data_IF_758384121588
#
_entry.id   IF_758384121588
#
_cell.length_a   1.000
_cell.length_b   1.000
_cell.length_c   1.000
_cell.angle_alpha   90.00
_cell.angle_beta   90.00
_cell.angle_gamma   90.00
#
_symmetry.space_group_name_H-M   'P 1'
#
loop_
_entity.id
_entity.type
_entity.pdbx_description
1 polymer ?
#
# COMPACT_ATOMS: atom_id res chain seq x y z
N UNK A 1 56.01 -42.24 36.48
CA UNK A 1 56.18 -42.32 35.48
C UNK A 1 56.57 -40.90 33.92
N UNK A 2 57.73 -40.70 34.39
CA UNK A 2 58.30 -40.95 33.31
C UNK A 2 57.54 -40.81 31.68
N UNK A 3 57.66 -40.07 30.93
CA UNK A 3 58.96 -39.96 30.08
C UNK A 3 58.54 -40.33 28.58
N UNK A 4 58.76 -39.68 26.67
CA UNK A 4 59.53 -38.89 26.62
C UNK A 4 59.47 -38.84 24.92
N UNK A 5 59.37 -37.69 24.52
CA UNK A 5 59.61 -37.45 23.57
C UNK A 5 58.95 -36.53 22.15
N UNK A 6 58.93 -35.43 21.83
CA UNK A 6 60.46 -34.45 21.64
C UNK A 6 60.61 -34.31 20.03
N UNK A 7 60.35 -33.15 19.20
CA UNK A 7 61.29 -31.77 19.70
C UNK A 7 61.85 -31.10 18.80
N UNK A 8 61.81 -29.93 18.18
CA UNK A 8 62.65 -29.01 18.25
C UNK A 8 62.38 -27.88 17.74
N UNK A 9 62.66 -26.34 17.94
CA UNK A 9 64.14 -25.42 17.53
C UNK A 9 63.46 -24.85 16.02
N UNK A 10 64.06 -23.48 15.65
CA UNK A 10 64.46 -22.64 16.41
C UNK A 10 63.47 -21.53 15.56
N UNK A 11 63.61 -20.16 15.94
CA UNK A 11 64.93 -18.99 16.80
C UNK A 11 63.38 -17.43 16.91
N UNK A 12 63.87 -16.62 17.65
CA UNK A 12 63.35 -15.19 18.04
C UNK A 12 64.71 -14.48 17.31
N UNK A 13 64.73 -13.54 16.83
CA UNK A 13 65.99 -12.29 16.96
C UNK A 13 64.85 -10.72 17.35
N UNK A 14 65.83 -10.10 17.72
CA UNK A 14 65.47 -8.54 18.41
C UNK A 14 65.64 -7.28 17.94
N UNK A 15 66.09 -6.67 18.53
CA UNK A 15 66.84 -5.16 18.13
C UNK A 15 65.95 -4.46 17.41
N UNK A 16 65.77 -2.94 17.21
CA UNK A 16 65.67 -2.12 18.11
C UNK A 16 65.75 -0.19 17.50
N UNK A 17 64.78 0.64 18.41
CA UNK A 17 65.14 1.76 18.35
C UNK A 17 65.87 2.53 17.47
N UNK A 18 65.37 3.90 16.62
CA UNK A 18 65.31 5.07 17.07
C UNK A 18 64.55 6.03 16.30
N UNK A 19 63.59 7.16 16.29
CA UNK A 19 63.72 8.31 17.03
C UNK A 19 64.20 9.47 16.19
N UNK A 20 62.98 10.39 16.25
CA UNK A 20 62.99 11.86 15.57
C UNK A 20 63.41 12.29 14.39
N UNK A 21 62.36 13.35 13.82
CA UNK A 21 62.30 14.37 12.76
C UNK A 21 60.98 14.70 12.66
N UNK A 22 61.04 15.83 13.28
CA UNK A 22 59.46 16.71 12.97
C UNK A 22 59.95 17.72 11.80
N UNK A 23 58.67 17.92 10.95
CA UNK A 23 58.05 18.99 10.36
C UNK A 23 56.95 19.18 9.95
N UNK A 24 56.05 20.31 10.05
CA UNK A 24 54.82 20.80 10.08
C UNK A 24 54.62 21.75 9.10
N UNK A 25 53.74 21.51 8.17
CA UNK A 25 52.87 22.90 7.62
C UNK A 25 51.77 21.87 6.94
N UNK A 26 49.89 22.29 7.26
CA UNK A 26 48.88 21.97 7.34
C UNK A 26 48.26 22.48 5.34
N UNK A 27 47.78 21.68 4.81
CA UNK A 27 45.91 21.33 4.83
C UNK A 27 45.42 19.82 4.44
N UNK A 28 44.57 19.59 4.75
CA UNK A 28 43.53 19.18 4.12
C UNK A 28 41.80 19.40 4.88
N UNK A 29 40.86 19.17 4.37
CA UNK A 29 39.53 19.39 5.16
C UNK A 29 39.51 17.89 5.22
N UNK A 30 38.69 17.28 6.32
CA UNK A 30 38.05 16.25 6.75
C UNK A 30 36.36 16.69 6.38
N UNK A 31 36.41 15.58 5.21
CA UNK A 31 34.61 15.00 4.93
C UNK A 31 34.97 14.25 5.29
N UNK A 32 33.57 13.82 5.97
CA UNK A 32 33.23 12.97 7.02
C UNK A 32 31.96 12.68 5.81
N UNK A 33 32.19 11.36 4.61
CA UNK A 33 31.19 10.92 4.22
C UNK A 33 30.89 9.76 4.29
N UNK A 34 29.52 9.54 5.36
CA UNK A 34 29.19 7.76 5.38
C UNK A 34 27.90 7.72 4.96
N UNK A 35 28.25 7.03 3.38
CA UNK A 35 27.13 6.31 2.97
C UNK A 35 27.08 4.95 3.00
N UNK A 36 25.29 4.78 3.86
CA UNK A 36 25.09 3.16 4.21
C UNK A 36 25.20 2.40 2.73
N UNK A 37 26.14 1.40 2.67
CA UNK A 37 26.40 0.26 1.64
C UNK A 37 25.21 -0.70 0.95
N UNK A 38 24.39 0.00 0.95
CA UNK A 38 23.24 -0.84 0.15
C UNK A 38 24.24 -1.82 -0.78
N UNK A 39 24.33 -3.30 -0.39
CA UNK A 39 24.70 -4.57 -1.03
C UNK A 39 23.50 -5.15 -1.52
N UNK A 40 23.71 -4.80 -3.10
CA UNK A 40 22.66 -4.67 -4.32
C UNK A 40 22.59 -6.70 -4.34
N UNK A 41 20.80 -6.54 -3.74
CA UNK A 41 20.30 -7.46 -4.26
C UNK A 41 19.96 -7.13 -5.78
N UNK A 42 19.87 -7.54 -6.94
CA UNK A 42 19.81 -7.31 -7.94
C UNK A 42 18.34 -7.34 -8.53
N UNK A 43 17.89 -5.76 -7.82
CA UNK A 43 16.41 -5.41 -7.81
C UNK A 43 16.07 -4.91 -9.21
N UNK A 44 16.78 -5.41 -10.21
CA UNK A 44 16.32 -4.51 -12.09
C UNK A 44 15.72 -5.60 -12.81
N UNK A 45 15.87 -6.64 -12.48
CA UNK A 45 14.91 -7.33 -13.07
C UNK A 45 13.27 -7.99 -12.70
N UNK A 46 12.49 -7.34 -13.42
CA UNK A 46 11.00 -7.25 -12.85
C UNK A 46 10.43 -8.97 -12.82
N UNK A 47 11.53 -10.03 -13.28
CA UNK A 47 11.04 -11.13 -12.96
C UNK A 47 11.37 -11.89 -11.64
N UNK A 48 12.06 -11.08 -11.14
CA UNK A 48 12.83 -11.34 -9.51
C UNK A 48 11.94 -10.67 -8.87
N UNK A 49 11.35 -9.99 -9.08
CA UNK A 49 10.60 -8.29 -8.29
C UNK A 49 9.03 -9.29 -7.67
N UNK A 50 8.06 -10.45 -8.57
CA UNK A 50 7.60 -11.01 -9.01
C UNK A 50 7.22 -12.20 -9.20
N UNK A 51 7.39 -13.21 -8.18
CA UNK A 51 8.39 -14.47 -8.83
C UNK A 51 6.58 -15.41 -8.89
N UNK A 52 6.82 -16.37 -9.64
CA UNK A 52 5.62 -17.03 -9.95
C UNK A 52 6.02 -18.73 -9.21
N UNK A 53 4.60 -18.67 -8.38
CA UNK A 53 5.11 -20.72 -7.98
C UNK A 53 3.89 -21.32 -8.69
N UNK A 54 4.15 -22.39 -9.33
CA UNK A 54 3.11 -23.12 -10.16
C UNK A 54 2.86 -24.49 -9.04
N UNK A 55 1.66 -24.92 -8.44
CA UNK A 55 1.42 -26.47 -8.36
C UNK A 55 -0.35 -26.64 -9.25
N UNK A 56 -0.89 -27.61 -8.07
CA UNK A 56 -1.31 -28.70 -9.25
C UNK A 56 -2.39 -27.78 -10.29
N UNK A 57 -3.62 -27.16 -9.45
CA UNK A 57 -4.10 -26.45 -10.63
C UNK A 57 -3.93 -25.01 -9.90
N UNK A 58 -3.10 -24.40 -9.30
CA UNK A 58 -3.31 -23.32 -9.02
C UNK A 58 -1.80 -22.68 -9.26
N UNK A 59 -1.68 -21.31 -9.86
CA UNK A 59 -0.53 -20.46 -9.71
C UNK A 59 -1.06 -19.27 -8.75
N UNK A 60 0.54 -19.24 -8.11
CA UNK A 60 1.15 -17.85 -7.10
C UNK A 60 1.25 -16.86 -7.48
N UNK A 61 0.96 -15.53 -7.83
CA UNK A 61 1.66 -14.61 -7.72
C UNK A 61 2.46 -13.99 -6.23
N UNK A 62 4.27 -14.43 -6.35
CA UNK A 62 4.39 -13.59 -4.99
C UNK A 62 5.02 -12.49 -5.61
N UNK A 63 4.92 -11.13 -4.45
CA UNK A 63 5.40 -9.90 -4.49
C UNK A 63 6.89 -10.36 -3.52
N UNK A 64 7.88 -9.56 -4.45
CA UNK A 64 9.25 -10.16 -4.07
C UNK A 64 10.21 -9.07 -3.64
N UNK A 65 9.85 -8.04 -3.00
CA UNK A 65 10.64 -6.79 -2.75
C UNK A 65 10.53 -6.77 -1.22
N UNK A 66 10.91 -7.29 -0.08
CA UNK A 66 10.49 -7.42 1.44
C UNK A 66 11.44 -6.47 2.27
N UNK A 67 12.42 -5.53 1.62
CA UNK A 67 12.96 -4.64 1.73
C UNK A 67 12.38 -3.21 2.19
N UNK A 68 11.31 -2.74 0.57
CA UNK A 68 10.91 -1.99 0.31
C UNK A 68 8.89 -2.38 0.76
N UNK A 69 9.13 -3.98 1.92
CA UNK A 69 7.51 -3.69 2.21
C UNK A 69 6.61 -4.44 0.70
N UNK A 70 7.07 -4.95 -0.18
CA UNK A 70 6.51 -5.34 -1.59
C UNK A 70 6.00 -4.00 -1.98
N UNK A 71 6.10 -2.66 -2.21
CA UNK A 71 6.05 -1.77 -2.64
C UNK A 71 5.57 -1.90 -4.41
N UNK A 72 4.81 -1.08 -4.97
CA UNK A 72 4.55 -1.89 -5.86
C UNK A 72 5.22 -0.94 -7.34
N UNK A 73 6.33 -1.13 -8.26
CA UNK A 73 6.69 -0.39 -9.05
C UNK A 73 6.25 -0.44 -10.42
N UNK A 74 6.65 -0.16 -11.68
CA UNK A 74 6.04 0.12 -12.92
C UNK A 74 6.24 -1.22 -13.57
N UNK A 75 7.39 -1.89 -13.43
CA UNK A 75 7.41 -3.07 -14.03
C UNK A 75 6.82 -4.40 -13.62
N UNK A 76 6.53 -4.26 -12.04
CA UNK A 76 5.89 -5.03 -11.19
C UNK A 76 4.34 -5.03 -11.26
N UNK A 77 3.72 -4.13 -11.55
CA UNK A 77 2.47 -4.12 -12.05
C UNK A 77 2.26 -4.58 -13.62
N UNK A 78 2.92 -4.33 -14.53
CA UNK A 78 3.23 -5.02 -15.85
C UNK A 78 3.14 -6.24 -15.76
N UNK A 79 3.98 -6.44 -15.01
CA UNK A 79 4.22 -8.01 -15.08
C UNK A 79 3.04 -8.89 -14.06
N UNK A 80 2.14 -8.33 -13.27
CA UNK A 80 1.28 -8.82 -12.75
C UNK A 80 0.30 -8.89 -14.00
N UNK A 81 -0.28 -7.60 -14.78
CA UNK A 81 -1.36 -7.81 -15.44
C UNK A 81 -1.08 -8.99 -16.54
N UNK A 82 0.19 -9.11 -17.06
CA UNK A 82 0.50 -10.19 -17.83
C UNK A 82 0.58 -11.51 -17.48
N UNK A 83 0.53 -11.64 -16.34
CA UNK A 83 0.80 -13.04 -15.80
C UNK A 83 -0.83 -13.36 -15.31
N UNK A 84 -1.49 -12.44 -15.13
CA UNK A 84 -3.15 -12.51 -15.07
C UNK A 84 -3.92 -12.52 -16.25
N UNK A 85 -3.71 -12.10 -17.30
CA UNK A 85 -4.06 -12.15 -18.92
C UNK A 85 -3.84 -13.66 -19.34
N UNK A 86 -2.36 -14.91 -19.23
CA UNK A 86 -1.96 -14.99 -19.67
C UNK A 86 -2.58 -16.32 -18.33
N UNK A 87 -2.73 -16.27 -17.69
CA UNK A 87 -3.57 -17.39 -16.42
C UNK A 87 -5.09 -17.42 -16.62
N UNK A 88 -5.71 -16.74 -17.33
CA UNK A 88 -7.10 -16.83 -17.19
C UNK A 88 -7.45 -17.38 -18.63
N UNK A 89 -6.74 -17.41 -19.77
CA UNK A 89 -7.13 -18.14 -20.61
C UNK A 89 -6.32 -19.42 -20.69
N UNK A 90 -5.59 -19.83 -20.15
CA UNK A 90 -5.12 -20.97 -19.76
C UNK A 90 -5.93 -22.33 -18.92
N UNK A 91 -6.54 -23.51 -19.85
CA UNK A 91 -7.05 -24.38 -19.29
C UNK A 91 -6.43 -25.20 -18.07
N UNK A 92 -5.25 -25.07 -17.69
CA UNK A 92 -4.89 -26.34 -17.01
C UNK A 92 -4.36 -25.35 -15.71
N UNK A 93 -4.64 -24.19 -15.67
CA UNK A 93 -5.03 -23.50 -14.37
C UNK A 93 -6.04 -23.07 -13.82
N UNK A 94 -6.90 -23.70 -12.56
CA UNK A 94 -7.87 -23.60 -12.18
C UNK A 94 -8.58 -22.10 -11.14
N UNK A 95 -7.10 -21.85 -10.50
CA UNK A 95 -7.25 -20.33 -10.35
C UNK A 95 -6.07 -19.82 -9.65
N UNK A 96 -5.76 -18.68 -9.12
CA UNK A 96 -5.03 -17.52 -8.97
C UNK A 96 -4.72 -17.34 -7.16
N UNK A 97 -3.54 -17.09 -7.02
CA UNK A 97 -3.25 -16.89 -5.68
C UNK A 97 -2.45 -15.12 -6.02
N UNK A 98 -2.27 -14.55 -4.79
CA UNK A 98 -1.75 -13.36 -4.64
C UNK A 98 -1.21 -12.92 -3.10
N UNK A 99 0.31 -13.20 -2.91
CA UNK A 99 0.98 -12.93 -1.70
C UNK A 99 2.02 -12.17 -1.55
N UNK A 100 2.54 -11.64 -0.25
CA UNK A 100 3.41 -10.93 -0.53
C UNK A 100 4.77 -12.09 0.22
N UNK A 101 5.75 -11.74 -0.35
CA UNK A 101 6.89 -12.47 0.41
C UNK A 101 8.04 -11.91 1.77
N UNK A 102 8.69 -12.40 2.37
CA UNK A 102 9.38 -11.45 3.57
C UNK A 102 8.77 -11.84 4.59
N UNK A 103 6.92 -12.20 4.85
CA UNK A 103 6.34 -12.38 6.08
C UNK A 103 6.23 -11.16 6.99
N UNK A 104 6.57 -9.60 6.49
CA UNK A 104 6.14 -8.30 6.82
C UNK A 104 5.02 -7.55 6.36
N UNK A 105 4.95 -7.88 4.74
CA UNK A 105 4.16 -6.99 4.36
C UNK A 105 3.18 -7.85 3.14
N UNK A 106 2.01 -7.79 3.26
CA UNK A 106 1.65 -8.35 1.82
C UNK A 106 2.02 -6.96 0.25
N UNK A 107 1.90 -5.92 0.52
CA UNK A 107 1.93 -4.78 -0.11
C UNK A 107 1.82 -3.47 0.43
N UNK A 108 2.81 -2.49 0.63
CA UNK A 108 2.86 -1.62 1.25
C UNK A 108 2.07 -0.31 0.34
N UNK A 109 1.43 -0.71 -0.73
CA UNK A 109 1.32 0.44 -1.97
C UNK A 109 2.36 0.66 -2.63
N UNK A 110 2.23 1.92 -3.52
CA UNK A 110 2.90 2.01 -4.81
C UNK A 110 4.44 2.77 -4.75
N UNK A 111 5.54 2.55 -5.06
CA UNK A 111 6.65 2.78 -5.00
C UNK A 111 6.61 4.39 -5.33
N UNK A 112 5.58 5.28 -4.62
CA UNK A 112 5.98 6.67 -4.64
C UNK A 112 7.07 7.61 -4.82
N UNK A 113 8.38 6.74 -4.20
CA UNK A 113 9.48 7.25 -4.38
C UNK A 113 10.27 7.71 -5.75
N UNK A 114 9.85 5.86 -6.06
CA UNK A 114 9.94 5.85 -7.78
C UNK A 114 9.21 6.80 -8.97
N UNK A 115 7.94 6.68 -8.00
CA UNK A 115 7.02 7.63 -9.10
C UNK A 115 7.20 9.20 -9.00
N UNK A 116 7.56 9.89 -7.77
CA UNK A 116 8.22 11.39 -7.65
C UNK A 116 9.51 11.48 -8.29
N UNK A 117 10.32 10.34 -8.55
CA UNK A 117 11.68 10.82 -9.13
C UNK A 117 11.38 10.71 -10.97
N UNK A 118 10.68 9.45 -11.38
CA UNK A 118 10.24 9.90 -13.38
C UNK A 118 9.64 11.07 -13.24
N UNK A 119 8.68 11.91 -12.63
CA UNK A 119 7.87 12.84 -12.65
C UNK A 119 9.11 14.24 -12.79
N UNK A 120 9.84 14.13 -11.63
CA UNK A 120 11.40 15.14 -11.19
C UNK A 120 12.32 15.09 -12.70
N UNK A 121 12.29 13.77 -13.18
CA UNK A 121 13.23 13.46 -14.41
C UNK A 121 12.60 13.57 -15.69
N UNK A 122 11.38 14.07 -15.57
CA UNK A 122 10.71 14.85 -16.88
C UNK A 122 9.76 13.81 -17.44
N UNK A 123 10.00 12.10 -16.73
CA UNK A 123 9.03 11.15 -17.54
C UNK A 123 7.75 11.02 -16.55
N UNK A 124 6.90 11.94 -17.11
CA UNK A 124 5.52 11.93 -16.41
C UNK A 124 4.91 11.02 -17.15
N UNK A 125 4.83 11.08 -18.43
CA UNK A 125 4.28 9.68 -19.33
C UNK A 125 4.39 8.55 -18.56
N UNK A 126 5.52 8.04 -18.69
CA UNK A 126 5.76 6.79 -17.90
C UNK A 126 5.13 6.66 -16.02
N UNK A 127 4.93 7.96 -15.86
CA UNK A 127 4.23 7.57 -14.28
C UNK A 127 2.54 7.33 -14.18
N UNK A 128 1.93 8.11 -15.90
CA UNK A 128 0.77 8.28 -16.21
C UNK A 128 0.36 6.74 -16.59
N UNK A 129 1.13 6.13 -17.29
CA UNK A 129 1.20 4.44 -17.58
C UNK A 129 1.30 3.94 -16.25
N UNK A 130 1.95 3.91 -15.77
CA UNK A 130 1.91 3.78 -14.05
C UNK A 130 0.72 3.12 -13.78
N UNK A 131 -0.05 4.43 -13.44
CA UNK A 131 -1.33 4.58 -12.89
C UNK A 131 -2.35 3.68 -13.83
N UNK A 132 -2.22 3.92 -15.62
CA UNK A 132 -3.18 3.23 -16.35
C UNK A 132 -3.18 1.92 -16.28
N UNK A 133 -1.96 1.16 -16.11
CA UNK A 133 -1.57 -0.34 -16.16
C UNK A 133 -1.91 -1.07 -14.85
N UNK A 134 -2.28 -0.13 -13.39
CA UNK A 134 -2.42 -0.67 -12.46
C UNK A 134 -3.59 -0.41 -12.08
N UNK A 135 -4.38 0.46 -12.62
CA UNK A 135 -6.18 0.29 -13.11
C UNK A 135 -7.04 -0.38 -13.22
N UNK A 136 -6.27 -0.71 -15.06
CA UNK A 136 -6.24 -1.97 -15.68
C UNK A 136 -6.04 -3.19 -15.14
N UNK A 137 -4.86 -3.13 -14.33
CA UNK A 137 -5.00 -4.10 -13.60
C UNK A 137 -5.63 -5.06 -12.16
N UNK A 138 -6.25 -3.59 -11.35
CA UNK A 138 -7.43 -3.58 -10.48
C UNK A 138 -8.68 -4.07 -10.99
N UNK A 139 -9.27 -3.92 -12.43
CA UNK A 139 -10.17 -3.89 -12.66
C UNK A 139 -10.15 -5.33 -13.41
N UNK A 140 -9.22 -5.90 -14.12
CA UNK A 140 -9.01 -7.24 -14.00
C UNK A 140 -9.13 -8.40 -13.17
N UNK A 141 -8.51 -8.19 -11.85
CA UNK A 141 -8.96 -8.52 -10.82
C UNK A 141 -10.27 -8.52 -10.26
N UNK A 142 -11.01 -7.21 -10.11
CA UNK A 142 -12.26 -7.39 -9.50
C UNK A 142 -12.87 -7.98 -10.83
N UNK A 143 -12.97 -8.67 -12.10
CA UNK A 143 -13.61 -9.03 -12.75
C UNK A 143 -13.16 -10.46 -13.60
N UNK A 144 -12.02 -11.14 -13.09
CA UNK A 144 -11.52 -11.86 -12.83
C UNK A 144 -12.20 -13.82 -13.01
N UNK A 145 -11.98 -14.10 -14.44
CA UNK A 145 -13.00 -15.05 -14.48
C UNK A 145 -12.89 -16.81 -13.76
N UNK A 146 -11.80 -16.39 -12.95
CA UNK A 146 -11.22 -17.89 -12.23
C UNK A 146 -11.26 -17.01 -10.49
N UNK A 147 -11.77 -18.03 -9.91
CA UNK A 147 -11.27 -17.89 -8.03
C UNK A 147 -9.70 -17.24 -8.01
N UNK A 148 -9.66 -16.27 -7.52
CA UNK A 148 -8.64 -15.53 -7.08
C UNK A 148 -8.83 -15.32 -5.24
N UNK A 149 -7.73 -16.05 -4.67
CA UNK A 149 -7.20 -15.38 -3.43
C UNK A 149 -6.47 -14.47 -2.93
N UNK A 150 -6.18 -13.63 -2.48
CA UNK A 150 -5.47 -12.58 -2.01
C UNK A 150 -5.23 -12.87 -0.31
N UNK A 151 -3.92 -13.49 -0.05
CA UNK A 151 -3.06 -13.41 1.28
C UNK A 151 -2.85 -11.92 1.99
N UNK A 152 -3.59 -11.91 2.98
CA UNK A 152 -2.78 -10.04 3.37
C UNK A 152 -2.27 -10.30 4.38
N UNK A 153 -1.13 -11.46 4.91
CA UNK A 153 -0.13 -11.04 5.79
C UNK A 153 0.71 -9.84 6.23
N UNK A 154 0.34 -9.56 7.26
CA UNK A 154 1.12 -8.11 7.54
C UNK A 154 0.64 -6.91 6.91
N UNK A 155 1.69 -6.15 6.47
CA UNK A 155 0.78 -4.37 6.16
C UNK A 155 0.63 -4.81 4.51
N UNK A 156 -0.90 -4.23 4.49
CA UNK A 156 -1.51 -3.79 3.32
C UNK A 156 -2.18 -2.90 3.31
N UNK A 157 -1.79 -1.87 2.36
CA UNK A 157 -1.68 -0.59 2.41
C UNK A 157 -1.87 -0.09 0.44
N UNK A 158 -2.91 1.44 0.57
CA UNK A 158 -3.06 1.83 -0.36
C UNK A 158 -3.15 1.15 -1.70
N UNK A 159 -2.79 1.14 -2.87
CA UNK A 159 -3.22 0.65 -4.19
C UNK A 159 -2.61 -1.48 -3.96
N UNK A 160 -1.87 -1.16 -2.68
CA UNK A 160 -1.99 -2.74 -2.33
C UNK A 160 -3.30 -3.52 -1.98
N UNK A 161 -3.76 -2.30 -1.34
CA UNK A 161 -5.20 -2.66 -1.12
C UNK A 161 -5.91 -3.18 -2.28
N UNK A 162 -5.90 -1.78 -3.05
CA UNK A 162 -6.71 -2.20 -4.87
C UNK A 162 -5.71 -3.22 -5.42
N UNK A 163 -5.42 -4.16 -4.92
CA UNK A 163 -4.49 -5.42 -5.97
C UNK A 163 -4.26 -6.52 -5.16
N UNK A 164 -6.09 -6.60 -4.28
CA UNK A 164 -6.64 -7.60 -3.56
C UNK A 164 -7.97 -7.32 -2.65
N UNK A 165 -8.31 -6.27 -2.95
CA UNK A 165 -10.11 -6.27 -2.20
C UNK A 165 -11.11 -6.49 -2.99
N UNK A 166 -10.87 -6.15 -4.70
CA UNK A 166 -11.54 -6.32 -5.41
C UNK A 166 -11.32 -7.41 -6.13
N UNK A 167 -11.79 -8.92 -5.42
CA UNK A 167 -11.17 -10.10 -5.66
C UNK A 167 -12.29 -11.27 -5.15
N UNK A 168 -12.30 -12.28 -5.34
CA UNK A 168 -12.80 -13.21 -4.95
C UNK A 168 -12.71 -13.46 -3.10
N UNK A 169 -11.80 -14.13 -2.86
CA UNK A 169 -11.33 -14.22 -1.53
C UNK A 169 -9.87 -13.44 -0.97
N UNK A 170 -10.73 -12.85 0.53
CA UNK A 170 -9.17 -12.12 1.14
C UNK A 170 -8.77 -12.68 2.56
N UNK A 171 -7.99 -13.47 2.29
CA UNK A 171 -7.53 -14.21 3.87
C UNK A 171 -6.59 -13.12 4.24
N UNK A 172 -6.60 -12.78 5.73
CA UNK A 172 -6.69 -12.15 7.08
C UNK A 172 -5.81 -12.53 7.91
N UNK A 173 -5.02 -12.07 8.81
CA UNK A 173 -4.18 -12.70 9.85
C UNK A 173 -3.92 -11.91 10.90
N UNK A 174 -3.63 -12.43 12.50
CA UNK A 174 -3.25 -11.74 13.33
C UNK A 174 -2.20 -10.76 13.44
N UNK A 175 -1.48 -11.12 11.90
CA UNK A 175 -0.83 -9.92 11.29
C UNK A 175 -1.39 -8.92 10.50
N UNK A 176 -1.97 -8.72 9.92
CA UNK A 176 -3.18 -7.80 9.13
C UNK A 176 -2.55 -6.49 9.47
N UNK A 177 -2.33 -5.42 8.47
CA UNK A 177 -2.49 -4.00 9.10
C UNK A 177 -3.14 -3.62 7.90
N UNK A 178 -3.81 -3.13 7.97
CA UNK A 178 -5.00 -2.68 6.80
C UNK A 178 -4.97 -0.82 6.91
N UNK A 179 -4.41 0.08 5.77
CA UNK A 179 -4.71 1.42 5.84
C UNK A 179 -4.53 2.12 4.37
N UNK A 180 -5.61 3.44 4.58
CA UNK A 180 -5.35 4.20 3.18
C UNK A 180 -4.96 5.30 4.07
N UNK A 181 -3.34 5.42 3.98
CA UNK A 181 -2.86 7.11 4.62
C UNK A 181 -2.39 8.43 3.59
N UNK A 182 -2.94 7.81 2.10
CA UNK A 182 -2.57 8.71 1.29
C UNK A 182 -2.76 10.31 1.20
N UNK A 183 -3.71 10.61 2.22
CA UNK A 183 -3.88 12.30 2.16
C UNK A 183 -3.10 12.46 3.05
N UNK A 184 -1.92 11.69 4.08
CA UNK A 184 -1.03 12.25 4.15
C UNK A 184 0.37 12.50 3.46
N UNK A 185 0.29 11.95 2.48
CA UNK A 185 1.41 11.79 0.97
C UNK A 185 1.19 13.04 0.32
N UNK A 186 0.25 13.87 0.55
CA UNK A 186 -0.28 14.80 -0.57
C UNK A 186 -1.25 13.67 -1.93
N UNK A 187 -1.52 12.48 -1.75
CA UNK A 187 -2.67 12.10 -2.35
C UNK A 187 -3.78 11.91 -2.28
N UNK A 188 -4.79 11.08 -2.96
CA UNK A 188 -5.97 10.75 -2.15
C UNK A 188 -5.54 8.90 -2.28
N UNK A 189 -6.76 8.37 -1.47
CA UNK A 189 -6.89 7.00 -1.60
C UNK A 189 -7.23 6.65 -2.74
N UNK A 190 -6.71 5.49 -3.58
CA UNK A 190 -6.73 5.28 -5.56
C UNK A 190 -7.05 3.68 -5.31
N UNK A 191 -6.60 3.42 -6.52
CA UNK A 191 -7.31 1.85 -6.82
C UNK A 191 -7.70 1.27 -6.65
N UNK A 192 -9.48 1.87 -6.39
CA UNK A 192 -10.35 1.30 -6.00
C UNK A 192 -10.84 1.81 -4.55
N UNK A 193 -9.91 2.54 -3.35
CA UNK A 193 -10.56 2.97 -2.43
C UNK A 193 -11.71 3.44 -2.16
N UNK A 194 -11.95 4.26 -2.99
CA UNK A 194 -13.60 4.88 -2.94
C UNK A 194 -14.62 4.56 -3.26
N UNK A 195 -14.43 2.86 -4.29
CA UNK A 195 -15.09 1.84 -4.34
C UNK A 195 -15.30 1.39 -2.82
N UNK A 196 -14.74 0.78 -2.55
CA UNK A 196 -14.81 -0.41 -0.90
C UNK A 196 -14.66 0.42 0.15
N UNK A 197 -14.24 1.40 0.58
CA UNK A 197 -14.06 2.49 1.59
C UNK A 197 -15.86 3.16 2.07
N UNK A 198 -16.34 3.71 0.80
CA UNK A 198 -17.71 3.84 0.83
C UNK A 198 -18.61 3.33 1.44
N UNK A 199 -18.27 1.80 1.20
CA UNK A 199 -19.49 0.75 1.34
C UNK A 199 -19.42 0.28 2.74
N UNK A 200 -18.50 0.79 3.44
CA UNK A 200 -17.97 0.92 5.14
C UNK A 200 -19.57 0.91 5.93
N UNK A 201 -19.04 0.13 7.12
CA UNK A 201 -20.62 0.61 8.06
C UNK A 201 -20.62 2.45 8.07
N UNK A 202 -21.71 3.33 8.01
CA UNK A 202 -22.03 4.43 8.59
C UNK A 202 -20.85 4.86 7.66
N UNK A 203 -19.94 5.97 8.64
CA UNK A 203 -19.28 6.81 7.64
C UNK A 203 -17.42 6.80 8.27
N UNK A 204 -17.19 4.84 8.61
CA UNK A 204 -16.38 4.68 8.57
C UNK A 204 -14.96 4.76 7.36
N UNK A 205 -15.50 4.54 6.48
CA UNK A 205 -14.82 4.50 4.91
C UNK A 205 -13.94 6.19 4.85
N UNK A 206 -14.56 7.65 5.30
CA UNK A 206 -14.41 9.02 5.09
C UNK A 206 -13.23 8.84 6.14
N UNK A 207 -13.57 8.06 7.86
CA UNK A 207 -12.49 7.84 8.95
C UNK A 207 -11.39 7.43 8.06
N UNK A 208 -11.44 6.57 7.80
CA UNK A 208 -10.34 5.67 7.54
C UNK A 208 -9.61 6.50 7.01
N UNK A 209 -10.08 6.95 5.35
CA UNK A 209 -9.30 7.70 4.33
C UNK A 209 -9.11 9.11 5.14
N UNK A 210 -9.69 10.07 5.53
CA UNK A 210 -9.11 10.91 5.74
C UNK A 210 -7.86 11.10 7.06
N UNK A 211 -8.02 10.07 8.18
CA UNK A 211 -7.33 9.95 9.03
C UNK A 211 -5.77 9.31 8.46
N UNK A 212 -6.26 8.09 8.09
CA UNK A 212 -4.84 6.85 7.69
C UNK A 212 -4.74 5.93 8.75
N UNK A 213 -6.28 5.74 9.44
CA UNK A 213 -6.24 5.14 10.72
C UNK A 213 -5.90 3.47 10.24
N UNK A 214 -5.83 2.64 11.28
CA UNK A 214 -5.61 1.14 10.69
C UNK A 214 -6.26 0.12 11.03
N UNK A 215 -6.72 -0.42 10.58
CA UNK A 215 -7.48 -1.61 10.57
C UNK A 215 -6.82 -3.08 10.98
N UNK A 216 -6.55 -3.92 11.79
CA UNK A 216 -6.45 -5.35 12.02
C UNK A 216 -7.08 -6.16 10.80
N UNK A 217 -6.96 -7.44 11.27
CA UNK A 217 -7.46 -8.48 10.15
C UNK A 217 -8.58 -8.82 11.02
N UNK A 218 -8.72 -9.01 12.32
CA UNK A 218 -10.15 -8.92 13.35
C UNK A 218 -11.22 -8.13 12.47
N UNK A 219 -11.05 -6.25 12.41
CA UNK A 219 -11.57 -5.62 11.95
C UNK A 219 -11.91 -5.65 10.63
N UNK A 220 -11.53 -6.08 9.62
CA UNK A 220 -11.44 -6.26 8.33
C UNK A 220 -12.47 -7.58 7.99
N UNK A 221 -12.71 -8.36 8.56
CA UNK A 221 -13.57 -9.70 8.87
C UNK A 221 -14.68 -8.65 9.55
N UNK A 222 -14.85 -8.18 10.23
CA UNK A 222 -16.49 -7.63 10.95
C UNK A 222 -16.93 -6.41 10.03
N UNK A 223 -15.83 -5.77 9.04
CA UNK A 223 -16.00 -4.55 8.12
C UNK A 223 -16.66 -5.17 6.93
N UNK A 224 -16.32 -6.39 6.72
CA UNK A 224 -16.33 -7.01 5.38
C UNK A 224 -15.24 -6.83 3.92
N UNK A 225 -14.36 -6.04 4.62
CA UNK A 225 -12.65 -5.71 3.88
C UNK A 225 -12.09 -7.34 4.07
N UNK A 226 -12.70 -7.93 4.20
CA UNK A 226 -11.98 -9.36 3.92
C UNK A 226 -13.19 -10.75 4.56
N UNK A 227 -12.72 -11.76 3.94
CA UNK A 227 -13.60 -13.11 3.29
C UNK A 227 -12.93 -14.50 4.71
N UNK A 228 -11.72 -14.13 5.07
CA UNK A 228 -11.59 -15.22 5.96
C UNK A 228 -10.14 -15.18 6.23
N UNK A 229 -10.82 -15.41 8.31
CA UNK A 229 -9.15 -14.77 9.21
C UNK A 229 -8.90 -16.24 9.78
N UNK A 230 -7.25 -16.66 9.58
CA UNK A 230 -6.50 -17.46 9.81
C UNK A 230 -5.38 -17.04 10.85
N UNK A 231 -4.90 -17.65 11.50
CA UNK A 231 -3.60 -17.50 12.51
C UNK A 231 -2.31 -17.42 11.18
N UNK A 232 -1.21 -16.76 11.42
CA UNK A 232 -0.38 -16.91 10.50
C UNK A 232 0.74 -17.67 10.80
N UNK A 233 0.73 -18.55 11.70
CA UNK A 233 1.03 -19.95 12.48
C UNK A 233 0.40 -21.01 11.26
N UNK A 234 -0.19 -20.89 10.98
CA UNK A 234 -1.40 -21.82 9.64
C UNK A 234 -1.15 -21.06 8.32
N UNK A 235 -0.59 -20.57 7.84
CA UNK A 235 -0.46 -20.22 6.88
C UNK A 235 0.25 -20.94 5.89
N UNK A 236 1.57 -21.68 6.30
CA UNK A 236 2.17 -22.81 5.32
C UNK A 236 1.41 -23.70 5.15
N UNK A 237 0.00 -24.07 6.30
CA UNK A 237 -1.09 -25.32 6.12
C UNK A 237 -1.59 -24.66 4.78
N UNK A 238 -2.12 -23.69 5.08
CA UNK A 238 -3.75 -23.05 3.96
C UNK A 238 -3.05 -23.03 2.31
N UNK A 239 -1.25 -23.02 2.02
CA UNK A 239 -1.01 -22.66 1.18
C UNK A 239 -0.09 -23.92 0.76
N UNK A 240 -0.15 -24.91 1.31
CA UNK A 240 -0.06 -26.45 0.96
C UNK A 240 -1.35 -27.01 0.39
N UNK A 241 -2.44 -26.97 1.26
CA UNK A 241 -3.61 -27.52 0.90
C UNK A 241 -4.28 -26.96 -0.69
N UNK A 242 -3.99 -25.78 0.00
CA UNK A 242 -4.11 -24.70 -1.78
C UNK A 242 -3.52 -25.16 -3.03
N UNK A 243 -2.37 -25.53 -2.67
CA UNK A 243 -1.37 -26.14 -3.97
C UNK A 243 -1.58 -27.24 -4.40
N UNK A 244 -2.68 -27.99 -3.64
CA UNK A 244 -2.73 -29.68 -3.87
C UNK A 244 -3.81 -29.90 -4.41
N UNK A 245 -5.30 -28.47 -4.29
CA UNK A 245 -5.95 -29.01 -4.81
C UNK A 245 -6.18 -28.63 -6.01
N UNK A 246 -6.74 -29.47 -7.17
CA UNK A 246 -7.41 -29.90 -8.47
C UNK A 246 -8.78 -29.39 -8.69
N UNK A 247 -8.81 -28.53 -8.61
CA UNK A 247 -10.00 -27.68 -8.83
C UNK A 247 -10.22 -26.08 -9.68
N UNK A 248 -11.19 -26.15 -10.12
CA UNK A 248 -11.67 -24.75 -10.47
C UNK A 248 -12.73 -24.46 -10.02
N UNK A 249 -13.50 -24.78 -9.38
CA UNK A 249 -14.68 -24.86 -8.34
C UNK A 249 -14.25 -24.05 -7.01
N UNK A 250 -15.37 -22.60 -7.38
CA UNK A 250 -15.44 -21.80 -5.66
C UNK A 250 -15.57 -22.40 -4.81
N UNK A 251 -16.61 -23.11 -4.76
CA UNK A 251 -17.54 -23.78 -3.12
C UNK A 251 -15.55 -24.75 -2.46
N UNK A 252 -14.99 -25.08 -3.34
CA UNK A 252 -13.81 -26.17 -2.86
C UNK A 252 -12.77 -25.22 -2.18
N UNK A 253 -12.37 -24.43 -2.83
CA UNK A 253 -11.82 -23.15 -2.57
C UNK A 253 -12.46 -22.78 -0.89
N UNK A 254 -13.54 -22.01 -1.25
CA UNK A 254 -14.03 -21.67 0.00
C UNK A 254 -14.33 -22.54 1.26
N UNK A 255 -14.34 -23.94 0.82
CA UNK A 255 -14.41 -25.01 2.27
C UNK A 255 -12.57 -24.80 3.14
N UNK A 256 -11.80 -24.51 1.68
CA UNK A 256 -10.90 -25.17 1.67
C UNK A 256 -9.64 -23.82 2.64
N UNK A 257 -10.29 -22.54 2.67
CA UNK A 257 -9.61 -21.74 3.22
C UNK A 257 -10.88 -21.78 4.67
N UNK A 258 -11.70 -21.77 4.88
CA UNK A 258 -12.93 -22.46 5.88
C UNK A 258 -12.21 -23.22 7.04
N UNK A 259 -11.35 -24.42 6.22
CA UNK A 259 -11.43 -25.16 6.77
C UNK A 259 -9.90 -24.96 8.25
N UNK A 260 -9.08 -23.88 7.86
CA UNK A 260 -8.46 -23.13 8.43
C UNK A 260 -8.96 -21.98 9.27
N UNK A 261 -9.81 -21.67 9.17
CA UNK A 261 -10.35 -20.18 9.57
C UNK A 261 -10.39 -20.55 11.21
N UNK A 262 -11.02 -18.98 11.32
CA UNK A 262 -10.74 -19.17 12.92
C UNK A 262 -11.78 -17.71 12.88
N UNK A 263 -12.89 -18.28 14.15
CA UNK A 263 -14.43 -17.49 14.28
C UNK A 263 -13.61 -15.86 15.26
N UNK A 264 -13.71 -14.93 14.93
CA UNK A 264 -12.86 -14.15 15.32
C UNK A 264 -14.29 -13.00 15.65
N UNK A 265 -14.19 -11.95 16.54
CA UNK A 265 -14.83 -11.01 17.18
C UNK A 265 -13.90 -9.53 17.67
N UNK A 266 -14.91 -8.26 17.13
CA UNK A 266 -13.86 -7.28 17.52
C UNK A 266 -13.76 -7.10 19.04
N UNK A 267 -12.53 -7.16 19.49
CA UNK A 267 -12.78 -6.24 20.84
C UNK A 267 -13.31 -4.80 21.41
N UNK A 268 -12.99 -4.68 22.70
CA UNK A 268 -13.16 -3.60 23.24
C UNK A 268 -12.61 -2.02 22.62
N UNK A 269 -11.10 -2.13 22.31
CA UNK A 269 -10.92 -1.31 21.32
C UNK A 269 -10.57 -0.98 20.14
N UNK A 270 -11.07 -1.56 19.36
CA UNK A 270 -11.78 -1.86 17.93
C UNK A 270 -11.81 0.12 17.71
N UNK A 271 -11.80 -0.42 16.38
CA UNK A 271 -12.67 1.04 16.09
C UNK A 271 -14.01 0.69 15.65
N UNK A 272 -14.81 -0.24 16.12
CA UNK A 272 -16.13 -0.71 15.63
C UNK A 272 -17.19 -0.18 16.76
N UNK A 273 -16.08 -0.02 18.11
CA UNK A 273 -17.04 0.35 19.56
C UNK A 273 -17.04 1.70 19.38
N UNK A 274 -16.33 2.69 18.47
CA UNK A 274 -16.71 4.36 18.32
C UNK A 274 -17.46 4.74 17.01
N UNK A 275 -18.16 3.67 16.57
CA UNK A 275 -18.95 3.79 15.16
C UNK A 275 -20.03 4.99 15.51
N UNK A 276 -20.37 5.25 16.74
CA UNK A 276 -21.09 6.41 17.28
C UNK A 276 -20.59 7.68 17.38
N UNK A 277 -19.29 7.70 17.65
CA UNK A 277 -18.75 9.33 17.74
C UNK A 277 -18.41 9.44 16.08
N UNK A 278 -17.67 8.16 15.83
CA UNK A 278 -17.27 8.51 13.96
C UNK A 278 -18.44 8.91 13.26
N UNK A 279 -19.67 8.15 13.29
CA UNK A 279 -21.08 8.56 12.45
C UNK A 279 -21.53 10.43 12.70
N UNK A 280 -21.45 10.44 14.27
CA UNK A 280 -21.15 11.83 14.40
C UNK A 280 -20.68 12.80 13.88
N UNK A 281 -19.38 12.98 13.71
CA UNK A 281 -18.38 13.38 13.26
C UNK A 281 -18.07 13.93 12.00
N UNK A 282 -18.42 12.24 11.10
CA UNK A 282 -17.89 12.22 9.93
C UNK A 282 -18.80 12.33 8.68
N UNK A 283 -20.29 12.33 9.22
CA UNK A 283 -21.03 12.96 8.73
C UNK A 283 -21.55 13.96 8.06
N UNK A 284 -20.91 15.04 8.36
CA UNK A 284 -20.77 16.39 7.96
C UNK A 284 -20.05 16.96 6.59
N UNK A 285 -20.89 17.74 5.70
CA UNK A 285 -20.84 17.61 4.41
C UNK A 285 -19.18 18.41 4.13
N UNK A 286 -18.54 18.64 4.77
CA UNK A 286 -17.22 19.48 4.71
C UNK A 286 -16.10 19.29 5.88
N UNK A 287 -14.86 18.97 5.18
CA UNK A 287 -13.83 18.68 6.54
C UNK A 287 -13.63 19.25 7.32
N UNK A 288 -13.64 21.14 6.97
CA UNK A 288 -13.48 22.17 7.96
C UNK A 288 -15.13 21.45 9.13
N UNK A 289 -15.97 21.04 9.01
CA UNK A 289 -17.12 20.87 9.57
C UNK A 289 -16.68 19.56 10.41
N UNK A 290 -16.22 18.48 9.31
CA UNK A 290 -15.63 17.28 10.31
C UNK A 290 -14.82 17.56 11.63
N UNK A 291 -13.49 18.67 10.88
CA UNK A 291 -12.76 19.11 12.18
C UNK A 291 -13.71 19.49 12.93
N UNK A 292 -14.52 20.59 12.87
CA UNK A 292 -14.83 21.47 14.08
C UNK A 292 -15.72 19.90 15.03
N UNK A 293 -16.45 19.72 14.42
CA UNK A 293 -17.38 18.27 14.90
C UNK A 293 -16.56 17.43 15.80
N UNK A 294 -15.04 17.06 15.62
CA UNK A 294 -13.74 16.51 15.99
C UNK A 294 -13.58 17.60 17.39
N UNK A 295 -13.02 18.80 17.36
CA UNK A 295 -13.06 19.24 18.05
C UNK A 295 -13.81 19.33 19.27
N UNK A 296 -14.97 19.92 18.81
CA UNK A 296 -15.92 20.10 20.10
C UNK A 296 -16.10 18.86 20.64
N UNK A 297 -15.96 17.39 20.18
CA UNK A 297 -16.23 16.18 20.70
C UNK A 297 -14.88 15.51 21.61
N UNK A 298 -13.58 16.28 21.14
CA UNK A 298 -12.51 16.65 22.24
C UNK A 298 -12.62 17.00 23.39
N UNK A 299 -13.52 17.87 23.37
CA UNK A 299 -13.74 19.45 24.32
C UNK A 299 -14.99 18.28 25.51
N UNK A 300 -15.83 18.03 24.86
CA UNK A 300 -16.69 17.13 25.47
C UNK A 300 -16.83 15.82 26.12
N UNK A 301 -15.82 14.56 25.29
CA UNK A 301 -15.72 13.47 26.59
C UNK A 301 -13.95 13.18 26.58
N UNK A 302 -13.83 14.09 26.18
CA UNK A 302 -12.11 14.09 26.40
C UNK A 302 -11.13 12.59 25.66
N UNK A 303 -11.67 12.20 24.82
CA UNK A 303 -11.45 10.77 24.27
C UNK A 303 -9.68 11.35 23.51
N UNK A 304 -9.20 10.55 23.93
CA UNK A 304 -7.52 10.28 23.48
C UNK A 304 -7.30 9.73 21.90
N UNK A 305 -8.53 8.76 21.60
CA UNK A 305 -8.86 8.56 19.95
C UNK A 305 -8.89 9.47 18.90
N UNK A 306 -10.10 10.59 19.58
CA UNK A 306 -10.33 11.28 18.69
C UNK A 306 -9.61 12.56 18.81
N UNK A 307 -8.92 12.87 19.39
CA UNK A 307 -7.29 13.57 19.78
C UNK A 307 -6.57 13.46 18.61
N UNK A 308 -5.79 12.19 18.43
CA UNK A 308 -5.42 11.04 17.19
C UNK A 308 -5.57 11.55 15.54
N UNK A 309 -7.52 11.33 15.70
CA UNK A 309 -7.52 11.10 14.68
C UNK A 309 -7.29 12.86 14.25
N UNK A 310 -8.17 13.89 15.17
CA UNK A 310 -7.74 15.21 14.83
C UNK A 310 -6.62 15.67 14.25
N UNK A 311 -5.51 14.84 14.96
CA UNK A 311 -4.37 15.21 15.01
C UNK A 311 -3.77 15.14 13.47
N UNK A 312 -4.19 13.96 13.17
CA UNK A 312 -3.89 13.00 12.26
C UNK A 312 -4.13 13.61 11.07
N UNK A 313 -5.32 14.54 10.68
CA UNK A 313 -6.13 14.95 9.61
C UNK A 313 -5.45 16.26 9.57
N UNK A 314 -5.03 17.32 10.52
CA UNK A 314 -4.00 18.24 10.75
C UNK A 314 -2.87 17.80 9.86
N UNK A 315 -2.35 17.16 10.44
CA UNK A 315 -0.62 16.49 9.59
C UNK A 315 -1.34 16.38 8.17
N UNK A 316 -2.44 15.98 7.71
CA UNK A 316 -2.41 15.86 5.94
C UNK A 316 -2.49 16.90 5.20
N UNK A 317 -2.44 16.84 4.02
CA UNK A 317 -2.46 17.73 3.16
C UNK A 317 -3.76 18.48 2.90
N UNK A 318 -3.84 19.83 2.85
CA UNK A 318 -5.64 20.26 3.57
C UNK A 318 -6.37 20.43 1.86
N UNK A 319 -5.52 19.71 0.63
CA UNK A 319 -6.13 19.91 -0.72
C UNK A 319 -6.69 18.27 -1.00
N UNK A 320 -5.78 17.45 -0.33
CA UNK A 320 -5.92 15.81 -0.51
C UNK A 320 -6.67 15.41 0.22
N UNK A 321 -6.86 16.30 1.52
CA UNK A 321 -8.23 16.10 2.65
C UNK A 321 -9.76 16.08 1.60
N UNK A 322 -9.75 17.33 1.18
CA UNK A 322 -10.91 17.48 0.39
C UNK A 322 -11.08 16.94 -0.84
N UNK A 323 -10.39 16.71 -1.80
CA UNK A 323 -10.71 15.13 -3.03
C UNK A 323 -11.11 14.20 -2.35
N UNK A 324 -10.19 13.79 -1.37
CA UNK A 324 -10.34 12.47 -0.43
C UNK A 324 -11.94 12.39 -0.46
N UNK A 325 -12.11 13.62 0.70
CA UNK A 325 -13.78 13.23 1.38
C UNK A 325 -14.83 13.60 0.07
N UNK A 326 -14.80 14.17 -1.23
CA UNK A 326 -15.35 14.15 -1.86
C UNK A 326 -15.14 13.13 -2.84
N UNK A 327 -14.20 12.02 -3.12
CA UNK A 327 -14.26 10.78 -3.47
C UNK A 327 -14.87 9.67 -3.15
N UNK A 328 -14.28 9.49 -1.89
CA UNK A 328 -15.51 8.63 -0.96
C UNK A 328 -16.82 8.77 -1.17
N UNK A 329 -17.50 10.08 -0.92
CA UNK A 329 -18.95 10.20 -0.95
C UNK A 329 -19.44 9.54 -2.02
N UNK A 330 -18.96 10.49 -3.33
CA UNK A 330 -19.56 10.15 -5.15
C UNK A 330 -19.57 8.68 -5.19
N UNK A 331 -18.07 8.10 -4.47
CA UNK A 331 -18.01 6.09 -4.67
C UNK A 331 -19.11 5.95 -3.76
N UNK A 332 -19.87 6.12 -3.03
CA UNK A 332 -21.23 5.50 -2.29
C UNK A 332 -22.21 5.19 -3.37
N UNK A 333 -21.79 6.00 -4.93
CA UNK A 333 -23.73 5.64 -5.79
C UNK A 333 -22.79 5.32 -6.92
N UNK A 334 -21.50 4.82 -7.27
CA UNK A 334 -21.00 4.83 -8.57
C UNK A 334 -20.37 3.26 -8.33
N UNK A 335 -20.40 2.68 -9.43
CA UNK A 335 -19.87 1.13 -10.08
C UNK A 335 -18.30 0.85 -9.66
N UNK A 336 -17.47 -0.25 -9.79
CA UNK A 336 -16.35 0.07 -9.92
C UNK A 336 -15.32 1.11 -10.76
N UNK A 337 -15.86 0.56 -12.21
CA UNK A 337 -15.11 0.97 -13.24
C UNK A 337 -15.58 2.87 -13.26
N UNK A 338 -16.70 3.05 -12.74
CA UNK A 338 -16.58 4.79 -12.64
C UNK A 338 -15.61 4.99 -11.68
N UNK A 339 -15.40 4.98 -10.29
CA UNK A 339 -14.73 5.18 -9.60
C UNK A 339 -13.15 4.77 -9.93
N UNK A 340 -13.32 3.71 -10.53
CA UNK A 340 -11.12 3.76 -11.33
C UNK A 340 -11.02 4.97 -12.37
N UNK A 341 -12.08 4.91 -12.75
CA UNK A 341 -12.25 5.75 -13.91
C UNK A 341 -12.23 7.79 -13.35
N UNK A 342 -12.64 7.80 -12.45
CA UNK A 342 -12.42 9.11 -11.39
C UNK A 342 -11.27 9.37 -10.76
N UNK A 343 -11.01 7.92 -9.98
CA UNK A 343 -9.48 7.74 -9.80
C UNK A 343 -8.31 8.25 -10.67
N UNK A 344 -8.54 7.50 -11.71
CA UNK A 344 -7.81 7.62 -12.61
C UNK A 344 -7.39 9.40 -12.88
N UNK A 345 -8.39 10.52 -13.11
CA UNK A 345 -8.22 11.15 -13.35
C UNK A 345 -7.37 12.33 -12.32
N UNK A 346 -7.75 11.67 -10.91
CA UNK A 346 -7.59 12.31 -9.73
C UNK A 346 -6.13 12.16 -9.67
N UNK A 347 -5.55 10.82 -10.03
CA UNK A 347 -4.04 10.68 -9.89
C UNK A 347 -3.28 11.43 -10.72
N UNK A 348 -3.63 11.73 -12.05
CA UNK A 348 -3.20 12.32 -12.58
C UNK A 348 -2.96 14.16 -12.62
N UNK A 349 -4.28 14.50 -12.23
CA UNK A 349 -4.14 15.65 -11.91
C UNK A 349 -2.81 16.11 -10.18
N UNK A 350 -3.11 14.61 -9.78
CA UNK A 350 -2.37 14.36 -8.34
C UNK A 350 -0.62 14.55 -8.98
N UNK A 351 -0.27 14.44 -9.68
CA UNK A 351 1.24 14.18 -10.14
C UNK A 351 1.41 15.48 -11.00
N UNK A 352 0.41 15.95 -11.45
CA UNK A 352 0.56 17.08 -12.99
C UNK A 352 1.86 18.05 -12.48
N UNK A 353 1.85 18.43 -11.11
CA UNK A 353 1.78 19.58 -10.62
C UNK A 353 0.69 20.75 -10.80
N UNK A 354 0.07 20.91 -11.89
CA UNK A 354 -0.63 22.05 -12.15
C UNK A 354 -1.44 22.67 -11.10
N UNK A 355 -1.94 22.17 -9.94
CA UNK A 355 -2.67 22.34 -8.95
C UNK A 355 -1.66 22.87 -7.71
N UNK A 356 -1.18 21.41 -7.37
CA UNK A 356 -0.41 21.59 -6.34
C UNK A 356 1.01 20.98 -6.40
N UNK A 357 1.71 21.24 -5.73
CA UNK A 357 3.18 19.86 -5.63
C UNK A 357 3.54 19.02 -4.34
N UNK A 358 1.98 18.99 -3.36
CA UNK A 358 1.76 18.32 -2.42
C UNK A 358 2.08 16.47 -2.38
N UNK A 359 1.52 16.55 -3.66
CA UNK A 359 2.20 14.54 -3.72
C UNK A 359 3.94 14.43 -3.42
N UNK A 360 4.70 15.53 -4.21
CA UNK A 360 6.10 15.51 -4.11
C UNK A 360 6.69 16.07 -2.71
N UNK A 361 5.86 16.90 -2.04
CA UNK A 361 6.27 17.35 -0.72
C UNK A 361 5.88 16.16 0.60
N UNK A 362 4.84 15.31 -0.08
CA UNK A 362 4.53 14.56 0.96
C UNK A 362 5.78 13.82 1.10
N UNK A 363 5.77 12.65 -0.34
CA UNK A 363 6.93 12.02 -0.65
C UNK A 363 8.59 12.42 -0.10
N UNK A 364 8.79 13.19 0.04
CA UNK A 364 9.88 14.00 0.21
C UNK A 364 9.62 14.07 2.29
N UNK A 365 9.44 14.74 2.13
CA UNK A 365 8.97 14.54 3.99
C UNK A 365 8.84 13.75 4.82
N UNK A 366 8.44 12.34 4.20
CA UNK A 366 7.82 11.18 5.09
C UNK A 366 9.30 10.38 4.29
N UNK A 367 9.52 10.09 3.45
CA UNK A 367 10.21 8.56 2.80
C UNK A 367 11.56 9.19 2.31
N UNK A 368 11.84 10.45 1.71
CA UNK A 368 13.00 10.81 1.28
C UNK A 368 13.69 11.36 2.11
N UNK A 369 13.46 12.93 2.89
CA UNK A 369 14.25 13.62 4.04
C UNK A 369 14.26 12.75 5.56
N UNK A 370 12.55 11.77 5.31
CA UNK A 370 11.93 12.18 6.94
C UNK A 370 12.29 12.87 7.90
N UNK A 371 12.11 13.88 7.41
CA UNK A 371 11.66 15.24 8.43
C UNK A 371 10.13 15.60 9.53
N UNK A 372 9.43 14.34 8.41
CA UNK A 372 7.80 14.53 8.94
C UNK A 372 7.42 15.55 9.16
N UNK A 373 7.42 16.71 8.13
CA UNK A 373 7.55 17.82 8.33
C UNK A 373 6.61 18.78 7.25
N UNK A 374 6.08 18.21 6.12
CA UNK A 374 5.96 18.63 4.85
C UNK A 374 5.27 20.01 4.79
N UNK A 375 5.20 20.60 3.60
CA UNK A 375 5.30 22.34 3.55
C UNK A 375 4.05 22.21 2.82
N UNK A 376 2.93 21.61 3.00
CA UNK A 376 1.54 21.78 1.85
C UNK A 376 1.53 23.09 0.91
N UNK A 377 1.01 22.94 0.43
CA UNK A 377 0.67 24.36 -0.50
C UNK A 377 -0.80 23.79 -1.48
N UNK A 378 -2.02 23.95 -0.79
CA UNK A 378 -1.81 24.96 -0.20
C UNK A 378 -1.90 25.01 1.36
N UNK A 379 -1.67 26.02 2.03
CA UNK A 379 -1.03 25.17 3.67
C UNK A 379 -2.25 25.19 4.59
N UNK A 380 -3.19 26.35 4.29
CA UNK A 380 -4.69 25.56 5.44
C UNK A 380 -6.08 24.88 4.13
N UNK A 381 -7.14 24.47 5.12
CA UNK A 381 -8.14 24.15 4.51
C UNK A 381 -9.16 25.23 3.79
N UNK A 382 -8.77 26.62 4.10
CA UNK A 382 -9.58 27.65 4.14
C UNK A 382 -9.20 28.46 2.29
N UNK A 383 -7.50 27.87 2.09
CA UNK A 383 -6.81 28.46 1.18
C UNK A 383 -7.11 27.57 -0.16
N UNK A 384 -7.91 26.58 0.12
CA UNK A 384 -7.92 25.25 -0.21
C UNK A 384 -9.47 26.12 -1.43
N UNK A 385 -9.04 26.16 -2.32
CA UNK A 385 -10.40 27.07 -3.70
C UNK A 385 -11.35 25.57 -3.73
N UNK A 386 -12.68 25.70 -4.52
CA UNK A 386 -13.37 24.72 -4.95
C UNK A 386 -12.98 24.37 -6.15
N UNK A 387 -12.55 25.17 -7.18
CA UNK A 387 -11.93 24.96 -8.44
C UNK A 387 -10.68 23.96 -8.01
N UNK A 388 -9.62 24.07 -7.47
CA UNK A 388 -8.32 23.47 -7.21
C UNK A 388 -8.81 21.91 -6.62
N UNK A 389 -10.27 21.91 -5.95
CA UNK A 389 -11.06 20.59 -5.51
C UNK A 389 -11.29 20.04 -7.19
N UNK A 390 -12.07 20.76 -7.57
CA UNK A 390 -12.49 20.50 -9.16
C UNK A 390 -12.03 20.01 -10.22
N UNK A 391 -10.64 20.15 -10.02
CA UNK A 391 -10.06 20.17 -11.47
C UNK A 391 -9.07 18.82 -10.94
N UNK A 392 -9.16 18.07 -9.96
CA UNK A 392 -9.37 16.70 -9.53
C UNK A 392 -9.99 15.69 -10.18
N UNK A 393 -11.77 16.40 -10.42
CA UNK A 393 -12.63 15.31 -10.77
C UNK A 393 -12.38 15.95 -12.43
N UNK A 394 -12.24 16.82 -12.87
CA UNK A 394 -12.51 17.12 -14.35
C UNK A 394 -12.24 16.14 -15.37
N UNK A 395 -12.39 15.90 -16.30
CA UNK A 395 -12.23 15.09 -17.38
C UNK A 395 -10.90 15.66 -17.76
N UNK A 396 -9.93 14.93 -18.26
CA UNK A 396 -8.48 14.81 -19.29
C UNK A 396 -9.02 15.82 -20.12
N UNK A 397 -7.54 16.42 -20.23
CA UNK A 397 -7.60 16.68 -22.00
C UNK A 397 -7.74 16.34 -23.36
N UNK A 398 -8.00 17.13 -24.16
CA UNK A 398 -8.43 15.81 -25.67
C UNK A 398 -7.07 15.58 -26.35
N UNK A 399 -5.77 15.38 -25.51
CA UNK A 399 -4.60 14.58 -25.10
C UNK A 399 -4.09 14.05 -24.44
N UNK A 400 -4.64 13.97 -23.13
CA UNK A 400 -4.49 12.51 -22.45
C UNK A 400 -5.73 11.83 -22.37
N UNK A 401 -5.33 10.52 -22.58
CA UNK A 401 -6.80 9.34 -23.15
C UNK A 401 -7.32 9.34 -21.53
N UNK A 402 -8.65 9.12 -21.56
CA UNK A 402 -9.40 8.90 -20.20
C UNK A 402 -9.07 7.04 -20.33
N UNK A 403 -9.23 7.03 -18.87
CA UNK A 403 -9.43 5.20 -18.53
C UNK A 403 -10.17 4.25 -19.15
N UNK A 404 -9.65 3.74 -19.91
CA UNK A 404 -10.42 2.80 -20.94
C UNK A 404 -10.61 1.48 -20.02
N UNK A 405 -12.09 0.85 -19.98
CA UNK A 405 -12.01 -0.30 -19.21
C UNK A 405 -13.13 -1.22 -20.26
N UNK A 406 -12.59 -2.49 -20.03
CA UNK A 406 -13.42 -3.32 -20.88
C UNK A 406 -14.44 -3.52 -20.07
N UNK A 407 -15.37 -2.64 -19.68
CA UNK A 407 -16.96 -3.26 -18.86
C UNK A 407 -18.08 -3.77 -20.21
N UNK A 408 -18.04 -3.65 -21.37
CA UNK A 408 -19.15 -4.33 -22.05
C UNK A 408 -18.85 -5.81 -22.19
N UNK A 409 -17.55 -6.13 -21.49
CA UNK A 409 -17.65 -7.87 -21.75
C UNK A 409 -17.18 -8.52 -20.78
N UNK A 410 -17.06 -6.84 -19.24
CA UNK A 410 -16.69 -8.27 -18.16
C UNK A 410 -17.36 -6.96 -17.03
N UNK A 411 -18.02 -7.75 -16.20
CA UNK A 411 -18.88 -7.35 -14.78
C UNK A 411 -17.95 -7.20 -13.52
N UNK A 412 -17.38 -6.68 -12.65
CA UNK A 412 -16.55 -7.22 -11.37
C UNK A 412 -17.83 -8.28 -10.34
N UNK A 413 -17.21 -9.00 -9.71
CA UNK A 413 -17.11 -10.23 -8.52
C UNK A 413 -17.21 -8.98 -7.07
N UNK A 414 -18.64 -8.25 -7.20
CA UNK A 414 -18.54 -7.16 -5.93
C UNK A 414 -19.87 -7.61 -5.23
#
# INVERSE_FOLDING_TARGET
MQRLKGGLMRTAKQYCLNRNGMHCNPHDHRSFSALPNYAAVNDADPEDQVLVEGRAKSRAAILSRPDTLNALTAPMVGRLKRLYESWEENPSIGFVLMKGGGGKAFCSGADVVSLSQMVDDGNIEDCKRYFETLYKFVYLQATYLKPHVAILDGFTMGCGAGISIPGMFRLVTDKTIFANPEAKMGFHPDAGASFYLSRLPGYLGEYLALTGDKLNGVEMIATGLATHYSLHSKLAWIEDRLGNLITDDRDAIETSLAHYGVIVHPDKTSVLHKIEIIDKCFCRDTVEEIIDALENEVKTSYSEWVKVALNRMKEASPLSLKVTLQSIREGRFQSLDQCLSREYRMSIAGISKRVSNDFFEGVRARLVDKDFAPKWDPPTLADVSTDMVNSYFSRLDEFEPELELPTATREPYI
#
